data_IF_725158640146
#
_entry.id   IF_725158640146
#
_cell.length_a   1.000
_cell.length_b   1.000
_cell.length_c   1.000
_cell.angle_alpha   90.00
_cell.angle_beta   90.00
_cell.angle_gamma   90.00
#
_symmetry.space_group_name_H-M   'P 1'
#
loop_
_entity.id
_entity.type
_entity.pdbx_description
1 polymer ?
#
# COMPACT_ATOMS: atom_id res chain seq x y z
N UNK A 1 50.19 58.04 50.64
CA UNK A 1 50.20 57.20 49.71
C UNK A 1 48.77 57.61 48.68
N UNK A 2 48.78 57.05 47.34
CA UNK A 2 47.86 57.15 46.58
C UNK A 2 46.67 58.68 46.30
N UNK A 3 47.32 59.59 45.39
CA UNK A 3 46.56 60.77 45.40
C UNK A 3 45.44 60.57 44.52
N UNK A 4 44.22 61.37 44.46
CA UNK A 4 42.75 61.28 44.15
C UNK A 4 43.19 61.76 42.18
N UNK A 5 42.06 60.95 41.87
CA UNK A 5 41.51 61.25 40.26
C UNK A 5 40.34 61.99 40.51
N UNK A 6 39.96 62.94 40.09
CA UNK A 6 38.84 63.28 39.48
C UNK A 6 38.34 64.86 38.68
N UNK A 7 37.27 64.27 37.93
CA UNK A 7 37.33 65.14 36.28
C UNK A 7 37.75 64.88 35.16
N UNK A 8 36.81 65.34 34.12
CA UNK A 8 35.63 65.10 33.80
C UNK A 8 35.61 65.83 32.15
N UNK A 9 34.55 65.22 31.15
CA UNK A 9 34.26 65.57 29.76
C UNK A 9 35.29 65.95 28.64
N UNK A 10 34.18 65.33 27.28
CA UNK A 10 33.27 65.71 26.54
C UNK A 10 32.56 64.86 25.93
N UNK A 11 31.60 65.56 25.11
CA UNK A 11 30.18 65.63 24.62
C UNK A 11 30.38 65.65 22.80
N UNK A 12 29.74 65.12 21.88
CA UNK A 12 29.14 65.26 20.70
C UNK A 12 29.89 64.34 19.52
N UNK A 13 28.94 63.84 18.48
CA UNK A 13 28.12 64.74 17.82
C UNK A 13 26.96 63.76 16.90
N UNK A 14 25.93 63.85 16.82
CA UNK A 14 24.69 63.15 16.10
C UNK A 14 25.06 63.05 14.46
N UNK A 15 24.56 62.03 13.76
CA UNK A 15 23.79 62.58 12.23
C UNK A 15 22.33 61.82 12.02
N UNK A 16 21.90 62.90 11.46
CA UNK A 16 20.46 62.40 10.84
C UNK A 16 20.45 62.15 9.61
N UNK A 17 19.55 61.18 8.83
CA UNK A 17 18.56 61.02 7.78
C UNK A 17 18.14 60.36 7.30
N UNK A 18 16.49 60.78 7.62
CA UNK A 18 15.40 61.05 6.39
C UNK A 18 14.99 60.18 5.09
N UNK A 19 13.84 60.14 5.16
CA UNK A 19 12.86 59.26 4.23
C UNK A 19 13.24 59.38 2.84
N UNK A 20 12.83 58.61 1.93
CA UNK A 20 12.48 58.91 0.78
C UNK A 20 11.76 57.43 0.25
N UNK A 21 10.58 57.97 -0.55
CA UNK A 21 9.23 56.79 -1.38
C UNK A 21 9.50 56.61 -3.09
N UNK A 22 9.61 55.43 -3.45
CA UNK A 22 9.15 55.11 -4.95
C UNK A 22 10.10 54.44 -5.37
N UNK A 23 8.81 53.18 -6.06
CA UNK A 23 9.12 52.52 -7.26
C UNK A 23 10.01 51.76 -8.34
N UNK A 24 10.34 50.53 -8.64
CA UNK A 24 10.33 50.79 -9.44
C UNK A 24 10.36 48.79 -10.05
N UNK A 25 9.02 48.84 -10.64
CA UNK A 25 8.74 47.72 -11.98
C UNK A 25 9.88 46.60 -12.16
N UNK A 26 9.11 45.10 -11.52
CA UNK A 26 9.12 44.16 -12.53
C UNK A 26 9.11 43.92 -13.63
N UNK A 27 9.56 44.13 -14.63
CA UNK A 27 8.92 43.71 -15.95
C UNK A 27 10.17 42.79 -16.80
N UNK A 28 10.11 40.94 -16.59
CA UNK A 28 10.71 40.54 -17.43
C UNK A 28 11.96 40.52 -18.28
N UNK A 29 13.12 39.83 -18.11
CA UNK A 29 13.53 38.73 -19.20
C UNK A 29 13.37 37.64 -19.39
N UNK A 30 13.06 36.97 -20.43
CA UNK A 30 12.49 35.67 -20.60
C UNK A 30 14.07 34.96 -20.77
N UNK A 31 14.70 33.45 -20.75
CA UNK A 31 15.53 32.67 -21.08
C UNK A 31 15.32 31.41 -20.91
N UNK A 32 14.57 30.62 -21.93
CA UNK A 32 14.74 29.12 -22.00
C UNK A 32 15.32 28.03 -21.81
N UNK A 33 15.71 27.26 -20.62
CA UNK A 33 15.98 26.09 -20.67
C UNK A 33 15.52 24.72 -21.59
N UNK A 34 17.26 24.63 -22.20
CA UNK A 34 16.62 23.41 -23.03
C UNK A 34 16.37 22.17 -22.22
N UNK A 35 15.81 21.82 -23.41
CA UNK A 35 15.00 20.44 -22.75
C UNK A 35 16.09 18.74 -23.23
N UNK A 36 16.55 18.11 -22.46
CA UNK A 36 17.68 17.10 -22.92
C UNK A 36 16.29 15.77 -21.65
N UNK A 37 15.81 14.90 -23.10
CA UNK A 37 15.08 13.93 -22.28
C UNK A 37 15.50 12.66 -21.93
N UNK A 38 15.66 11.93 -21.51
CA UNK A 38 15.99 11.02 -20.54
C UNK A 38 14.08 9.90 -20.50
N UNK A 39 14.10 9.14 -21.21
CA UNK A 39 12.69 8.44 -21.13
C UNK A 39 13.14 7.05 -19.78
N UNK A 40 12.60 7.52 -18.36
CA UNK A 40 12.49 6.70 -17.44
C UNK A 40 10.95 6.18 -17.26
N UNK A 41 10.56 5.02 -17.78
CA UNK A 41 9.52 4.59 -18.09
C UNK A 41 8.88 4.55 -16.56
N UNK A 42 7.82 5.30 -16.51
CA UNK A 42 7.03 5.63 -15.27
C UNK A 42 6.21 4.26 -15.02
N UNK A 43 6.94 3.16 -14.15
CA UNK A 43 5.36 2.08 -13.61
C UNK A 43 4.00 2.98 -13.15
N UNK A 44 3.06 2.55 -13.73
CA UNK A 44 1.62 2.79 -13.32
C UNK A 44 1.95 2.35 -11.77
N UNK A 45 1.97 3.11 -11.01
CA UNK A 45 1.48 2.77 -9.61
C UNK A 45 -0.35 3.20 -9.64
N UNK A 46 -0.61 2.08 -9.89
CA UNK A 46 -2.27 2.22 -9.87
C UNK A 46 -2.93 2.91 -8.45
N UNK A 47 -3.22 4.05 -8.76
CA UNK A 47 -3.89 4.86 -7.41
C UNK A 47 -5.62 3.93 -7.12
N UNK A 48 -5.05 3.17 -5.93
CA UNK A 48 -6.47 2.69 -5.72
C UNK A 48 -7.24 3.78 -4.77
N UNK A 49 -8.18 4.72 -5.94
CA UNK A 49 -8.83 5.43 -5.10
C UNK A 49 -9.87 4.79 -4.03
N UNK A 50 -9.47 5.17 -2.89
CA UNK A 50 -10.64 5.25 -1.69
C UNK A 50 -11.77 5.54 -1.86
N UNK A 51 -12.78 5.10 -2.18
CA UNK A 51 -14.06 5.36 -2.98
C UNK A 51 -14.77 5.75 -1.31
N UNK A 52 -14.46 6.75 -0.85
CA UNK A 52 -15.28 7.53 0.49
C UNK A 52 -16.45 7.30 0.53
N UNK A 53 -17.07 6.03 1.07
CA UNK A 53 -18.62 5.83 0.87
C UNK A 53 -18.94 6.98 1.94
N UNK A 54 -19.44 8.02 2.19
CA UNK A 54 -20.24 9.10 2.45
C UNK A 54 -21.61 7.53 3.03
N UNK A 55 -20.91 7.69 4.54
CA UNK A 55 -22.20 7.20 5.33
C UNK A 55 -23.20 7.86 5.64
N UNK A 56 -24.60 7.99 4.64
CA UNK A 56 -25.57 8.92 5.26
C UNK A 56 -26.42 7.88 6.41
N UNK A 57 -26.22 9.13 7.71
CA UNK A 57 -26.95 8.39 8.74
C UNK A 57 -28.10 8.75 8.68
N UNK A 58 -29.14 7.88 8.08
CA UNK A 58 -30.65 7.67 8.49
C UNK A 58 -31.09 7.98 9.72
N UNK A 59 -31.45 8.94 9.79
CA UNK A 59 -32.03 9.55 11.26
C UNK A 59 -33.22 9.01 11.15
N UNK A 60 -33.41 8.29 11.67
CA UNK A 60 -35.08 7.48 12.21
C UNK A 60 -35.93 8.95 12.60
N UNK A 61 -37.06 9.28 12.58
CA UNK A 61 -37.72 9.97 12.81
C UNK A 61 -38.67 9.05 13.55
N UNK A 62 -38.46 8.54 14.96
CA UNK A 62 -39.59 8.00 15.25
C UNK A 62 -40.84 8.93 15.64
N UNK A 63 -41.91 9.32 14.79
CA UNK A 63 -42.67 9.42 14.93
C UNK A 63 -43.91 8.50 15.63
N UNK A 64 -44.23 8.81 17.19
CA UNK A 64 -45.27 8.62 17.90
C UNK A 64 -46.26 10.10 18.04
N UNK A 65 -47.33 10.08 17.83
CA UNK A 65 -48.56 9.51 17.49
C UNK A 65 -49.09 9.66 18.92
N UNK A 66 -50.23 10.70 18.65
CA UNK A 66 -51.34 10.62 19.79
C UNK A 66 -51.25 10.92 21.16
N UNK A 67 -51.65 12.14 21.47
CA UNK A 67 -52.29 12.09 23.19
C UNK A 67 -53.66 11.93 22.48
N UNK A 68 -54.23 10.70 23.13
CA UNK A 68 -55.63 10.47 23.45
C UNK A 68 -56.04 11.11 24.76
N UNK A 69 -56.99 11.94 24.75
CA UNK A 69 -57.55 12.33 25.97
C UNK A 69 -59.17 11.58 26.44
N UNK A 70 -58.20 10.14 26.97
CA UNK A 70 -59.76 9.39 27.58
C UNK A 70 -60.20 9.92 28.49
N UNK A 71 -61.83 10.40 28.40
CA UNK A 71 -63.16 11.21 29.35
C UNK A 71 -63.19 10.05 29.93
N UNK A 72 -62.73 10.09 31.50
CA UNK A 72 -63.90 8.97 32.19
C UNK A 72 -65.06 9.58 33.00
N UNK A 73 -66.11 9.19 32.44
CA UNK A 73 -66.77 9.12 33.12
C UNK A 73 -67.00 8.52 34.20
N UNK A 74 -67.21 8.84 35.16
CA UNK A 74 -67.84 7.98 36.32
C UNK A 74 -68.65 8.33 36.98
N UNK A 75 -70.17 7.62 36.32
CA UNK A 75 -71.33 8.17 37.06
C UNK A 75 -71.51 7.28 38.97
N UNK A 76 -71.81 8.10 39.64
CA UNK A 76 -72.29 8.41 41.07
C UNK A 76 -73.82 8.11 40.80
N UNK A 77 -73.96 6.63 41.50
CA UNK A 77 -75.46 6.09 40.79
C UNK A 77 -75.87 6.74 42.25
N UNK A 78 -76.92 7.70 42.52
CA UNK A 78 -78.07 7.97 43.57
C UNK A 78 -79.02 6.76 43.69
N UNK A 79 -78.58 6.20 44.27
CA UNK A 79 -79.61 4.42 45.11
C UNK A 79 -80.06 5.51 45.87
N UNK A 80 -81.84 5.91 45.55
CA UNK A 80 -83.03 6.48 46.50
C UNK A 80 -83.15 4.32 47.00
N UNK A 81 -83.51 4.20 48.41
CA UNK A 81 -84.83 3.16 48.36
C UNK A 81 -85.07 3.98 49.77
N UNK A 82 -86.31 3.80 50.47
CA UNK A 82 -87.20 4.87 51.89
C UNK A 82 -86.91 3.88 52.71
N UNK A 83 -87.53 4.75 53.85
CA UNK A 83 -87.42 4.24 55.06
C UNK A 83 -88.83 5.17 56.05
N UNK A 84 -90.26 4.56 55.14
CA UNK A 84 -91.31 5.01 56.12
C UNK A 84 -91.26 3.43 57.50
N UNK A 85 -91.78 4.15 58.50
CA UNK A 85 -92.92 3.72 59.49
C UNK A 85 -93.22 4.64 60.34
N UNK A 86 -94.34 5.52 60.33
CA UNK A 86 -95.82 4.73 60.72
C UNK A 86 -95.59 4.78 62.64
N UNK A 87 -96.51 4.09 63.34
CA UNK A 87 -97.83 5.20 63.38
C UNK A 87 -97.68 5.54 65.10
N UNK A 88 -99.20 5.72 65.85
CA UNK A 88 -99.81 5.89 66.48
C UNK A 88 -100.47 7.02 67.21
N UNK A 89 -101.33 7.34 66.64
CA UNK A 89 -103.19 7.44 66.82
C UNK A 89 -103.53 8.52 67.81
N UNK A 90 -104.42 8.98 67.62
CA UNK A 90 -105.84 8.81 67.45
C UNK A 90 -106.22 9.30 69.24
N UNK A 91 -107.26 9.79 69.33
CA UNK A 91 -108.60 10.73 69.34
C UNK A 91 -109.53 11.09 69.84
N UNK A 92 -110.74 11.78 69.29
CA UNK A 92 -111.51 11.86 70.07
C UNK A 92 -112.45 12.75 71.19
N UNK A 93 -113.25 13.61 70.49
CA UNK A 93 -114.08 13.96 71.37
C UNK A 93 -114.57 15.84 72.06
N UNK A 94 -114.86 16.11 71.21
CA UNK A 94 -116.39 17.22 72.25
C UNK A 94 -117.36 16.34 72.01
N UNK A 95 -118.27 16.48 73.30
CA UNK A 95 -119.22 17.49 72.97
C UNK A 95 -119.62 18.42 74.48
N UNK A 96 -120.33 19.44 74.25
CA UNK A 96 -121.55 19.74 74.63
C UNK A 96 -121.70 19.56 76.36
N UNK A 97 -121.77 20.78 76.85
CA UNK A 97 -122.91 21.28 78.21
C UNK A 97 -122.54 20.54 79.48
N UNK A 98 -122.15 21.19 80.67
CA UNK A 98 -122.80 21.44 81.75
C UNK A 98 -122.31 22.82 82.12
N UNK A 99 -123.31 23.59 82.55
CA UNK A 99 -123.52 25.00 83.25
C UNK A 99 -123.64 24.46 85.13
N UNK A 100 -122.86 25.54 85.58
CA UNK A 100 -122.50 25.41 87.39
C UNK A 100 -121.25 24.78 87.64
N UNK A 101 -120.48 25.28 87.44
CA UNK A 101 -119.67 25.18 88.43
C UNK A 101 -118.24 26.66 88.44
N UNK A 102 -119.27 27.58 87.79
CA UNK A 102 -118.68 28.94 87.42
C UNK A 102 -118.07 29.67 88.81
N UNK A 103 -117.61 29.29 89.67
CA UNK A 103 -116.48 30.36 90.91
C UNK A 103 -115.96 29.58 91.76
N UNK A 104 -115.58 28.58 91.65
CA UNK A 104 -114.30 27.96 92.48
C UNK A 104 -113.25 27.44 91.63
N UNK A 105 -113.37 27.33 90.19
CA UNK A 105 -112.58 26.92 89.17
C UNK A 105 -111.35 27.85 88.49
N UNK A 106 -111.53 28.94 88.52
CA UNK A 106 -111.36 30.29 88.14
C UNK A 106 -110.01 30.70 88.64
N UNK A 107 -110.05 30.72 90.10
CA UNK A 107 -109.26 30.42 91.16
C UNK A 107 -107.51 29.51 90.72
N UNK A 108 -108.50 28.53 91.08
CA UNK A 108 -107.68 26.84 90.74
C UNK A 108 -107.05 26.93 89.08
N UNK A 109 -107.71 27.54 88.30
CA UNK A 109 -107.20 27.73 86.98
C UNK A 109 -105.85 29.11 86.75
N UNK A 110 -106.09 30.15 87.24
CA UNK A 110 -104.95 31.08 87.33
C UNK A 110 -103.49 30.67 87.94
N UNK A 111 -103.95 29.53 89.26
CA UNK A 111 -102.74 28.98 90.00
C UNK A 111 -101.74 27.53 89.03
N UNK A 112 -102.97 26.97 88.67
CA UNK A 112 -102.35 26.03 87.30
C UNK A 112 -102.02 26.32 85.95
N UNK A 113 -102.47 27.50 85.30
CA UNK A 113 -102.05 27.65 84.80
C UNK A 113 -100.62 28.36 84.41
N UNK A 114 -100.58 29.56 85.57
CA UNK A 114 -99.13 29.67 86.04
C UNK A 114 -97.94 28.88 86.67
N UNK A 115 -98.43 27.54 86.81
CA UNK A 115 -97.52 26.28 87.06
C UNK A 115 -97.69 25.42 85.49
N UNK A 116 -98.08 25.42 84.57
CA UNK A 116 -97.78 24.96 83.63
C UNK A 116 -97.28 25.99 82.61
N UNK A 117 -97.86 27.13 82.32
CA UNK A 117 -97.21 27.99 81.95
C UNK A 117 -95.14 28.27 82.10
N UNK A 118 -95.02 27.78 83.44
CA UNK A 118 -93.57 28.04 84.46
C UNK A 118 -93.15 27.01 83.58
N UNK A 119 -93.79 25.86 83.31
CA UNK A 119 -92.85 24.36 83.10
C UNK A 119 -93.08 24.74 81.42
N UNK A 120 -93.76 25.04 80.73
CA UNK A 120 -93.68 25.20 79.31
C UNK A 120 -92.61 26.41 78.89
N UNK A 121 -92.38 27.53 79.97
CA UNK A 121 -91.07 28.35 79.53
C UNK A 121 -89.87 27.76 79.92
N UNK A 122 -90.19 27.42 80.95
CA UNK A 122 -88.79 26.15 81.39
C UNK A 122 -88.55 25.24 80.55
N UNK A 123 -89.14 24.38 79.55
CA UNK A 123 -89.04 23.56 78.06
C UNK A 123 -88.79 24.22 76.91
N UNK A 124 -89.41 25.37 76.49
CA UNK A 124 -88.38 26.58 75.54
C UNK A 124 -87.67 26.98 76.23
N UNK A 125 -86.86 27.50 77.36
CA UNK A 125 -85.51 28.33 77.24
C UNK A 125 -85.00 27.11 77.40
N UNK A 126 -85.17 25.96 77.49
CA UNK A 126 -83.84 24.71 77.66
C UNK A 126 -83.79 24.04 76.16
N UNK A 127 -85.17 24.36 75.14
CA UNK A 127 -85.18 23.86 73.62
C UNK A 127 -83.94 25.16 72.84
N UNK A 128 -84.66 26.09 73.56
CA UNK A 128 -83.53 27.34 72.65
C UNK A 128 -82.06 27.45 73.21
N UNK A 129 -81.74 26.63 74.60
CA UNK A 129 -80.46 26.97 75.20
C UNK A 129 -79.94 25.71 73.94
N UNK A 130 -80.60 24.42 73.78
CA UNK A 130 -79.92 23.22 73.15
C UNK A 130 -79.71 23.78 71.58
N UNK A 131 -80.48 24.52 70.63
CA UNK A 131 -80.74 25.24 69.52
C UNK A 131 -79.11 26.13 69.24
N UNK A 132 -79.00 27.08 70.45
CA UNK A 132 -78.32 28.20 70.62
C UNK A 132 -76.46 26.91 70.68
N UNK A 133 -76.52 25.68 71.65
CA UNK A 133 -75.96 24.95 71.85
C UNK A 133 -75.40 24.30 70.35
N UNK A 134 -76.02 23.76 69.78
CA UNK A 134 -76.20 23.24 68.38
C UNK A 134 -75.80 24.12 66.97
N UNK A 135 -76.14 25.23 66.97
CA UNK A 135 -75.89 26.53 66.02
C UNK A 135 -74.15 26.66 66.81
N UNK A 136 -73.86 26.73 67.88
CA UNK A 136 -72.56 27.02 68.25
C UNK A 136 -71.42 25.43 67.71
N UNK A 137 -72.09 24.41 68.05
CA UNK A 137 -71.20 23.35 67.69
C UNK A 137 -71.36 23.03 65.99
N UNK A 138 -72.41 23.40 65.49
CA UNK A 138 -72.01 23.83 63.60
C UNK A 138 -70.98 24.64 63.31
N UNK A 139 -70.70 25.51 63.80
CA UNK A 139 -70.24 26.95 63.57
C UNK A 139 -68.73 26.20 64.01
N UNK A 140 -68.65 25.75 65.37
CA UNK A 140 -67.32 24.84 65.49
C UNK A 140 -66.67 24.00 64.15
N UNK A 141 -67.47 23.24 63.65
CA UNK A 141 -66.85 22.06 63.03
C UNK A 141 -67.04 23.03 61.65
N UNK A 142 -67.22 23.95 61.25
CA UNK A 142 -66.79 24.80 60.04
C UNK A 142 -66.02 25.39 60.44
N UNK A 143 -65.61 25.87 61.46
CA UNK A 143 -64.39 26.80 61.90
C UNK A 143 -63.19 25.92 62.00
N UNK A 144 -63.73 24.68 62.37
CA UNK A 144 -62.48 23.50 62.34
C UNK A 144 -62.32 22.89 61.19
N UNK A 145 -63.00 22.92 60.04
CA UNK A 145 -62.96 22.30 58.67
C UNK A 145 -62.10 23.37 57.46
N UNK A 146 -62.20 24.37 57.73
CA UNK A 146 -61.44 25.47 57.69
C UNK A 146 -60.38 25.52 57.77
N UNK A 147 -60.13 25.47 59.18
CA UNK A 147 -58.56 25.33 59.43
C UNK A 147 -57.87 23.91 58.85
N UNK A 148 -58.64 23.21 59.22
CA UNK A 148 -58.28 21.80 58.24
C UNK A 148 -57.92 21.67 56.93
N UNK A 149 -58.45 22.81 56.27
CA UNK A 149 -58.38 23.09 54.46
C UNK A 149 -56.95 24.03 54.51
N UNK A 150 -56.65 25.10 55.39
CA UNK A 150 -55.91 25.89 55.29
C UNK A 150 -54.47 25.38 55.54
N UNK A 151 -54.55 24.44 56.97
CA UNK A 151 -53.38 23.56 56.58
C UNK A 151 -53.06 22.67 55.89
N UNK A 152 -53.71 22.02 55.46
CA UNK A 152 -53.53 20.86 53.90
C UNK A 152 -52.98 22.15 52.91
N UNK A 153 -53.50 23.16 52.65
CA UNK A 153 -53.27 23.97 51.14
C UNK A 153 -51.79 24.58 51.88
N UNK A 154 -51.60 24.31 53.17
CA UNK A 154 -50.06 25.10 53.24
C UNK A 154 -49.29 24.20 53.31
N UNK A 155 -49.50 22.80 53.67
CA UNK A 155 -48.79 21.30 53.49
C UNK A 155 -48.44 21.53 51.72
N UNK A 156 -49.75 21.22 51.42
CA UNK A 156 -49.10 21.03 49.68
C UNK A 156 -48.36 22.09 48.94
N UNK A 157 -48.02 23.54 49.37
CA UNK A 157 -47.38 24.89 49.44
C UNK A 157 -45.97 24.42 49.53
N UNK A 158 -45.63 23.67 50.63
CA UNK A 158 -44.13 23.50 51.04
C UNK A 158 -43.91 22.28 50.63
N UNK A 159 -45.00 21.83 50.02
CA UNK A 159 -44.00 20.05 49.01
C UNK A 159 -43.97 20.68 47.87
N UNK A 160 -44.10 21.46 47.23
CA UNK A 160 -44.40 22.55 45.76
C UNK A 160 -43.00 23.27 46.24
N UNK A 161 -42.57 23.89 47.16
CA UNK A 161 -41.42 24.49 47.74
C UNK A 161 -40.43 23.56 47.69
N UNK A 162 -40.47 22.16 48.64
CA UNK A 162 -39.49 21.43 49.02
C UNK A 162 -38.91 20.58 47.55
N UNK A 163 -40.28 20.46 46.42
CA UNK A 163 -39.74 19.89 45.52
C UNK A 163 -39.15 20.47 44.42
N UNK A 164 -39.36 22.31 44.53
CA UNK A 164 -38.59 22.77 43.36
C UNK A 164 -36.73 23.24 44.12
N UNK A 165 -37.04 23.01 45.45
CA UNK A 165 -35.63 23.49 45.63
C UNK A 165 -34.82 22.20 45.41
N UNK A 166 -35.38 20.78 45.63
CA UNK A 166 -34.60 19.61 45.24
C UNK A 166 -34.01 19.17 43.40
N UNK A 167 -35.08 20.07 42.79
CA UNK A 167 -34.85 20.17 41.31
C UNK A 167 -33.97 21.11 41.54
N UNK A 168 -33.71 22.18 42.06
CA UNK A 168 -32.43 23.51 41.92
C UNK A 168 -31.12 22.43 42.17
N UNK A 169 -31.35 21.79 43.78
CA UNK A 169 -30.04 21.31 43.95
C UNK A 169 -29.76 20.01 42.99
N UNK A 170 -30.41 18.80 42.35
CA UNK A 170 -30.39 18.05 41.43
C UNK A 170 -29.86 18.54 40.26
N UNK A 171 -30.56 19.94 40.19
CA UNK A 171 -29.24 20.52 38.72
C UNK A 171 -27.81 21.32 39.20
N UNK A 172 -28.23 21.61 40.55
CA UNK A 172 -26.74 22.63 40.62
C UNK A 172 -25.70 20.99 40.76
N UNK A 173 -25.94 19.90 41.54
CA UNK A 173 -25.39 19.08 41.59
C UNK A 173 -24.79 18.13 40.38
N UNK A 174 -25.67 18.19 39.27
CA UNK A 174 -25.56 17.49 38.07
C UNK A 174 -24.28 18.44 37.31
N UNK A 175 -24.61 19.73 37.51
CA UNK A 175 -23.97 20.63 36.66
C UNK A 175 -22.60 21.10 37.37
N UNK A 176 -22.50 20.53 38.37
CA UNK A 176 -21.09 20.49 39.42
C UNK A 176 -20.66 19.01 38.99
N UNK A 177 -20.72 18.21 38.91
CA UNK A 177 -20.16 17.03 38.16
C UNK A 177 -19.37 16.56 37.07
N UNK A 178 -20.74 17.73 36.20
CA UNK A 178 -19.88 17.81 35.06
C UNK A 178 -19.01 18.99 34.69
N UNK A 179 -18.65 19.62 35.44
CA UNK A 179 -17.78 20.68 35.70
C UNK A 179 -16.94 19.62 36.16
N UNK A 180 -16.25 18.56 37.10
CA UNK A 180 -15.25 17.78 37.74
C UNK A 180 -15.06 16.90 36.59
N UNK A 181 -15.89 16.21 35.85
CA UNK A 181 -15.80 15.25 34.77
C UNK A 181 -15.22 16.25 33.40
N UNK A 182 -15.40 17.58 33.36
CA UNK A 182 -14.67 18.24 32.07
C UNK A 182 -13.28 18.75 32.68
N UNK A 183 -12.95 18.91 33.97
CA UNK A 183 -11.74 19.25 34.00
C UNK A 183 -11.04 18.13 34.34
N UNK A 184 -11.72 16.67 34.58
CA UNK A 184 -10.72 15.45 34.79
C UNK A 184 -10.14 14.97 33.18
N UNK A 185 -11.14 15.47 32.08
CA UNK A 185 -10.72 14.87 30.94
C UNK A 185 -9.89 15.98 30.20
N UNK A 186 -9.83 17.65 30.80
CA UNK A 186 -8.99 18.18 30.60
C UNK A 186 -7.38 17.80 30.78
N UNK A 187 -7.51 17.10 32.00
CA UNK A 187 -5.91 16.80 32.78
C UNK A 187 -5.81 15.87 31.95
N UNK A 188 -6.40 14.81 31.99
CA UNK A 188 -5.76 13.55 31.02
C UNK A 188 -5.64 13.85 29.76
N UNK A 189 -6.15 14.94 28.66
CA UNK A 189 -5.86 15.43 27.46
C UNK A 189 -4.58 15.94 27.27
N UNK A 190 -4.29 16.95 28.84
CA UNK A 190 -2.93 17.90 28.89
C UNK A 190 -2.00 16.37 28.91
N UNK A 191 -2.25 15.84 29.61
CA UNK A 191 -0.80 14.26 30.03
C UNK A 191 -1.21 13.95 29.12
N UNK A 192 -1.83 13.09 27.86
CA UNK A 192 -1.66 12.85 26.46
C UNK A 192 -0.89 13.85 25.75
N UNK A 193 -0.99 15.08 25.61
CA UNK A 193 -0.66 15.57 24.73
C UNK A 193 1.08 16.09 25.28
N UNK A 194 1.31 15.83 26.54
CA UNK A 194 2.60 15.98 26.74
C UNK A 194 3.19 15.06 26.28
N UNK A 195 3.25 13.39 26.72
CA UNK A 195 3.01 12.07 26.55
C UNK A 195 3.65 12.14 24.61
N UNK A 196 2.70 12.75 24.19
CA UNK A 196 2.64 12.78 22.69
C UNK A 196 4.14 13.91 22.33
N UNK A 197 4.60 15.35 23.01
CA UNK A 197 5.54 15.79 22.68
C UNK A 197 6.87 15.47 23.34
N UNK A 198 7.21 14.47 24.14
CA UNK A 198 7.83 14.25 24.56
C UNK A 198 8.40 12.40 23.78
N UNK A 199 7.44 11.92 23.37
CA UNK A 199 7.55 10.93 22.27
C UNK A 199 7.99 11.49 20.92
N UNK A 200 7.72 12.47 20.31
CA UNK A 200 8.29 13.27 19.32
C UNK A 200 9.80 13.54 19.52
N UNK A 201 9.78 14.00 20.18
CA UNK A 201 11.37 14.64 20.86
C UNK A 201 12.14 13.41 20.65
N UNK A 202 11.58 12.68 21.46
CA UNK A 202 12.42 10.47 21.38
C UNK A 202 12.94 10.98 20.27
N UNK A 203 11.69 10.24 19.49
CA UNK A 203 11.95 9.55 18.28
C UNK A 203 12.55 10.63 17.31
N UNK A 204 12.99 12.33 17.16
CA UNK A 204 13.53 12.60 16.80
C UNK A 204 15.19 12.44 17.08
N UNK A 205 15.39 12.48 18.34
CA UNK A 205 16.39 12.02 18.89
C UNK A 205 17.22 10.94 18.45
N UNK A 206 16.14 9.89 17.73
CA UNK A 206 16.58 8.15 17.95
C UNK A 206 16.88 8.51 16.18
N UNK A 207 16.57 9.37 15.37
CA UNK A 207 16.40 9.73 14.40
C UNK A 207 18.10 10.58 13.95
N UNK A 208 18.58 11.10 14.48
CA UNK A 208 19.71 11.82 14.88
C UNK A 208 20.58 10.87 15.30
N UNK A 209 20.90 10.26 15.67
CA UNK A 209 21.75 9.33 16.60
C UNK A 209 22.06 8.33 15.50
N UNK A 210 20.84 7.61 15.16
CA UNK A 210 21.23 7.10 13.85
C UNK A 210 22.29 7.35 12.48
N UNK A 211 21.82 8.72 12.40
CA UNK A 211 22.23 9.05 11.53
C UNK A 211 23.88 9.44 11.67
N UNK A 212 24.48 9.97 13.06
CA UNK A 212 25.47 10.20 13.11
C UNK A 212 26.19 8.96 13.66
N UNK A 213 25.30 7.81 13.81
CA UNK A 213 26.37 6.59 13.38
C UNK A 213 26.37 6.19 12.01
N UNK A 214 25.43 6.27 11.39
CA UNK A 214 25.76 5.98 9.82
C UNK A 214 26.98 7.05 9.15
N UNK A 215 26.80 8.02 9.81
CA UNK A 215 28.07 9.41 9.21
C UNK A 215 29.35 8.73 9.83
N UNK A 216 29.68 8.05 11.00
CA UNK A 216 30.52 7.97 12.06
C UNK A 216 31.74 6.48 10.89
N UNK A 217 29.95 5.41 10.62
CA UNK A 217 30.19 4.21 9.57
C UNK A 217 31.00 4.74 8.38
N UNK A 218 30.24 5.73 7.75
CA UNK A 218 30.95 5.74 6.22
C UNK A 218 32.46 6.72 6.96
N UNK A 219 32.46 7.24 7.52
CA UNK A 219 33.86 7.68 7.89
C UNK A 219 34.47 6.72 8.21
N UNK A 220 34.37 5.85 8.93
CA UNK A 220 35.41 4.31 9.04
C UNK A 220 36.08 3.67 7.73
N UNK A 221 34.85 3.54 7.49
CA UNK A 221 34.80 2.98 5.82
C UNK A 221 35.40 3.31 4.62
N UNK A 222 35.37 5.03 4.77
CA UNK A 222 36.27 6.04 3.82
C UNK A 222 38.04 5.85 4.28
N UNK A 223 38.12 6.02 5.61
CA UNK A 223 39.90 5.70 6.06
C UNK A 223 40.11 4.32 6.19
N UNK A 224 39.53 3.26 6.09
CA UNK A 224 39.76 1.60 5.89
C UNK A 224 40.16 2.13 4.33
N UNK A 225 39.00 2.28 3.17
CA UNK A 225 39.60 2.58 1.77
C UNK A 225 41.08 3.31 1.04
N UNK A 226 41.11 4.06 2.30
CA UNK A 226 42.35 5.17 1.86
C UNK A 226 43.54 4.18 2.63
N UNK A 227 43.73 3.31 3.85
CA UNK A 227 44.77 2.46 3.89
C UNK A 227 44.38 1.13 2.65
N UNK A 228 43.77 1.05 1.74
CA UNK A 228 43.88 -0.20 0.84
C UNK A 228 44.59 0.74 -0.86
N UNK A 229 44.28 1.67 -0.49
CA UNK A 229 44.48 2.85 -2.10
C UNK A 229 46.18 2.62 -2.17
N UNK A 230 47.18 1.91 -1.63
CA UNK A 230 48.88 1.50 -2.32
C UNK A 230 48.44 0.06 -2.46
N UNK A 231 47.78 -1.04 -2.23
CA UNK A 231 47.27 -2.13 -2.44
C UNK A 231 46.59 -2.08 -4.04
N UNK A 232 45.63 -1.35 -3.92
CA UNK A 232 45.19 -1.04 -5.08
C UNK A 232 45.42 -0.70 -6.37
N UNK A 233 46.36 0.35 -6.19
CA UNK A 233 47.75 0.83 -6.90
C UNK A 233 48.53 0.14 -7.61
N UNK A 234 49.12 -1.23 -6.55
CA UNK A 234 49.92 -2.65 -6.93
C UNK A 234 48.92 -3.36 -7.69
N UNK A 235 47.95 -3.53 -7.21
CA UNK A 235 46.90 -4.63 -8.43
C UNK A 235 46.65 -3.87 -9.37
N UNK A 236 46.71 -2.44 -9.16
CA UNK A 236 46.44 -2.16 -11.25
C UNK A 236 47.76 -2.11 -12.07
N UNK A 237 49.21 -2.11 -11.58
CA UNK A 237 50.54 -2.10 -11.87
C UNK A 237 50.33 -3.65 -12.47
N UNK A 238 50.15 -4.73 -11.59
CA UNK A 238 50.10 -5.84 -11.90
C UNK A 238 48.90 -6.31 -13.21
N UNK A 239 47.36 -5.82 -13.05
CA UNK A 239 46.95 -5.54 -14.06
C UNK A 239 47.51 -5.28 -15.44
N UNK A 240 48.14 -4.24 -15.12
CA UNK A 240 48.53 -3.72 -16.63
C UNK A 240 49.55 -4.22 -17.32
N UNK A 241 50.86 -4.90 -16.44
CA UNK A 241 51.81 -5.91 -16.56
C UNK A 241 50.84 -7.07 -17.38
N UNK A 242 49.66 -7.86 -16.50
CA UNK A 242 49.17 -8.91 -16.85
C UNK A 242 48.29 -8.49 -18.69
N UNK A 243 48.06 -7.02 -18.93
CA UNK A 243 47.03 -6.63 -20.04
C UNK A 243 48.32 -6.92 -21.05
N UNK A 244 49.38 -5.92 -20.96
CA UNK A 244 50.48 -6.28 -21.98
C UNK A 244 50.82 -7.90 -21.98
N UNK A 245 51.47 -8.55 -21.47
CA UNK A 245 51.89 -9.92 -21.71
C UNK A 245 50.87 -10.66 -22.91
N UNK A 246 49.45 -10.30 -22.12
CA UNK A 246 48.27 -10.82 -23.23
C UNK A 246 48.40 -10.39 -24.34
N UNK A 247 48.20 -8.99 -24.73
CA UNK A 247 48.49 -8.36 -26.10
C UNK A 247 49.56 -8.57 -26.67
N UNK A 248 50.67 -8.77 -25.97
CA UNK A 248 51.88 -9.69 -26.82
C UNK A 248 51.87 -11.15 -26.82
N UNK A 249 50.98 -12.00 -26.48
CA UNK A 249 50.56 -13.00 -26.71
C UNK A 249 49.61 -13.54 -27.56
N UNK A 250 48.50 -11.84 -27.97
CA UNK A 250 47.99 -12.09 -29.39
C UNK A 250 48.32 -11.96 -30.17
N UNK A 251 49.38 -10.67 -30.33
CA UNK A 251 50.71 -10.54 -31.05
C UNK A 251 51.30 -11.78 -32.03
N UNK A 252 51.54 -12.51 -30.48
CA UNK A 252 52.70 -13.56 -31.17
C UNK A 252 51.32 -14.33 -32.11
N UNK A 253 50.17 -15.00 -31.55
CA UNK A 253 49.40 -15.71 -32.25
C UNK A 253 48.95 -15.58 -33.79
N UNK A 254 48.87 -14.12 -33.85
CA UNK A 254 48.19 -13.50 -35.04
C UNK A 254 49.73 -13.63 -35.85
N UNK A 255 50.48 -13.14 -35.83
CA UNK A 255 51.91 -13.75 -36.37
C UNK A 255 52.24 -15.24 -36.69
N UNK A 256 51.80 -15.99 -35.92
CA UNK A 256 52.20 -17.68 -36.31
C UNK A 256 50.95 -17.68 -37.44
N UNK A 257 50.06 -17.03 -37.30
CA UNK A 257 48.38 -17.31 -38.34
C UNK A 257 48.84 -16.71 -39.80
N UNK A 258 50.59 -16.03 -39.61
CA UNK A 258 51.11 -15.93 -40.63
C UNK A 258 50.68 -14.11 -41.12
N UNK A 259 49.49 -13.67 -40.70
CA UNK A 259 48.59 -12.64 -40.95
C UNK A 259 49.88 -11.08 -41.24
N UNK A 260 49.93 -10.31 -41.61
CA UNK A 260 50.22 -8.78 -41.13
C UNK A 260 49.74 -7.75 -40.52
N UNK A 261 50.85 -7.77 -39.17
CA UNK A 261 50.50 -6.97 -38.25
C UNK A 261 51.50 -5.82 -39.12
N UNK A 262 50.39 -4.47 -38.63
CA UNK A 262 51.14 -2.87 -38.79
C UNK A 262 51.44 -2.30 -37.43
N UNK A 263 52.76 -1.89 -37.85
CA UNK A 263 53.05 -1.21 -36.25
C UNK A 263 52.20 -0.32 -35.74
N UNK A 264 50.98 -0.24 -35.60
CA UNK A 264 49.92 0.70 -34.85
C UNK A 264 48.65 0.16 -34.13
N UNK A 265 48.35 -1.53 -34.75
CA UNK A 265 47.18 -2.09 -34.74
C UNK A 265 46.84 -2.23 -33.19
N UNK A 266 45.37 -1.56 -32.89
CA UNK A 266 44.88 -2.05 -31.71
C UNK A 266 44.69 -3.64 -31.24
N UNK A 267 44.82 -3.95 -29.79
CA UNK A 267 44.18 -4.97 -29.73
C UNK A 267 42.81 -5.17 -30.47
N UNK A 268 41.79 -4.71 -30.61
CA UNK A 268 40.89 -5.17 -31.03
C UNK A 268 40.65 -5.21 -32.96
N UNK A 269 41.73 -4.33 -33.57
CA UNK A 269 41.78 -4.91 -34.78
C UNK A 269 42.57 -6.40 -34.79
N UNK A 270 43.50 -6.79 -34.00
CA UNK A 270 44.23 -8.00 -33.93
C UNK A 270 43.01 -9.38 -34.02
N UNK A 271 42.15 -8.80 -33.16
CA UNK A 271 41.57 -9.96 -32.57
C UNK A 271 40.21 -9.99 -34.00
N UNK A 272 40.21 -9.08 -34.75
CA UNK A 272 39.28 -9.42 -35.33
C UNK A 272 39.74 -9.85 -36.62
N UNK A 273 41.12 -9.63 -37.31
CA UNK A 273 42.16 -10.35 -38.09
C UNK A 273 42.10 -11.73 -37.89
N UNK A 274 42.30 -12.03 -36.55
CA UNK A 274 42.16 -13.50 -36.15
C UNK A 274 41.17 -13.87 -36.60
N UNK A 275 39.53 -13.96 -36.24
CA UNK A 275 38.71 -13.86 -36.44
C UNK A 275 38.49 -14.04 -38.40
N UNK A 276 38.85 -13.13 -38.95
CA UNK A 276 38.36 -13.30 -40.38
C UNK A 276 38.98 -14.38 -40.93
N UNK A 277 40.62 -14.65 -40.66
CA UNK A 277 41.26 -15.09 -41.05
C UNK A 277 40.87 -17.01 -40.80
N UNK A 278 40.32 -17.40 -39.16
CA UNK A 278 39.77 -18.32 -39.33
C UNK A 278 38.38 -18.49 -39.62
N UNK A 279 37.97 -17.22 -40.36
CA UNK A 279 36.35 -17.59 -40.69
C UNK A 279 36.64 -18.14 -42.60
N UNK A 280 37.78 -17.36 -42.70
CA UNK A 280 38.12 -17.36 -44.13
C UNK A 280 38.63 -19.20 -44.39
N UNK A 281 39.65 -19.21 -43.24
CA UNK A 281 40.06 -21.25 -43.25
C UNK A 281 38.56 -22.10 -43.31
N UNK A 282 37.81 -21.08 -42.34
CA UNK A 282 36.34 -22.41 -42.35
C UNK A 282 35.92 -22.67 -43.55
N UNK A 283 35.49 -21.18 -44.49
CA UNK A 283 34.99 -21.47 -45.92
C UNK A 283 35.56 -22.01 -46.79
N UNK A 284 37.00 -22.16 -47.25
CA UNK A 284 37.90 -23.23 -47.54
C UNK A 284 37.65 -24.30 -47.44
N UNK A 285 37.67 -24.96 -46.27
CA UNK A 285 37.64 -26.45 -45.57
C UNK A 285 36.17 -26.80 -45.76
N UNK A 286 34.96 -25.81 -45.82
CA UNK A 286 33.32 -26.17 -46.47
C UNK A 286 33.33 -26.50 -47.56
N UNK A 287 34.19 -25.48 -48.28
CA UNK A 287 33.72 -26.32 -49.80
C UNK A 287 35.04 -27.25 -49.99
N UNK A 288 35.79 -27.60 -49.56
CA UNK A 288 36.67 -28.81 -49.95
C UNK A 288 36.11 -30.13 -49.39
N UNK A 289 35.05 -29.72 -48.33
CA UNK A 289 34.65 -30.99 -47.42
C UNK A 289 33.74 -31.52 -48.47
N UNK A 290 32.65 -31.24 -49.47
CA UNK A 290 32.68 -31.97 -50.44
C UNK A 290 32.88 -32.90 -51.03
N UNK A 291 34.22 -32.60 -51.94
CA UNK A 291 34.79 -32.98 -52.63
C UNK A 291 35.95 -34.29 -52.18
N UNK A 292 36.40 -33.97 -50.58
CA UNK A 292 36.66 -35.09 -49.94
C UNK A 292 35.67 -35.97 -49.67
N UNK A 293 34.76 -35.78 -49.01
CA UNK A 293 33.43 -36.97 -49.29
C UNK A 293 33.34 -37.57 -50.44
N UNK A 294 33.63 -37.08 -51.64
CA UNK A 294 33.34 -37.71 -53.03
C UNK A 294 34.41 -38.43 -53.30
N UNK A 295 35.49 -38.28 -53.49
CA UNK A 295 36.95 -38.99 -53.20
C UNK A 295 37.18 -39.95 -52.12
N UNK A 296 36.16 -39.83 -50.79
CA UNK A 296 36.87 -40.80 -50.25
C UNK A 296 35.67 -41.94 -50.57
N UNK A 297 34.31 -41.46 -50.89
CA UNK A 297 33.64 -42.63 -51.07
C UNK A 297 34.19 -43.20 -52.51
N UNK A 298 34.87 -42.56 -53.40
CA UNK A 298 35.46 -42.94 -54.24
C UNK A 298 36.27 -44.11 -54.56
N UNK A 299 37.26 -43.60 -53.40
CA UNK A 299 38.32 -44.87 -52.87
C UNK A 299 37.85 -46.00 -52.70
N UNK A 300 36.59 -45.65 -51.19
CA UNK A 300 36.55 -47.02 -50.68
C UNK A 300 35.06 -47.88 -51.88
N UNK A 301 34.94 -47.03 -52.89
CA UNK A 301 34.14 -48.14 -54.13
C UNK A 301 35.38 -48.56 -55.12
N UNK A 302 36.41 -48.16 -55.13
CA UNK A 302 37.20 -48.75 -56.51
C UNK A 302 38.16 -49.41 -55.19
N UNK A 303 38.40 -49.39 -54.26
CA UNK A 303 38.96 -50.68 -53.47
C UNK A 303 38.10 -52.11 -53.00
N UNK A 304 37.05 -51.80 -52.52
CA UNK A 304 35.92 -52.72 -52.88
C UNK A 304 35.97 -53.75 -54.20
N UNK A 305 35.49 -52.73 -55.38
CA UNK A 305 34.97 -53.87 -56.50
C UNK A 305 36.25 -54.03 -57.24
N UNK A 306 37.40 -53.67 -57.31
CA UNK A 306 38.58 -53.86 -58.46
C UNK A 306 40.12 -53.98 -57.58
N UNK A 307 40.00 -53.68 -56.80
CA UNK A 307 41.20 -53.82 -55.58
C UNK A 307 41.64 -55.46 -55.57
N UNK A 308 42.02 -55.90 -55.49
CA UNK A 308 42.25 -57.37 -54.78
C UNK A 308 43.01 -57.19 -53.43
N UNK A 309 42.55 -58.35 -52.20
CA UNK A 309 42.91 -58.02 -51.37
C UNK A 309 44.60 -58.11 -50.75
N UNK A 310 45.33 -58.98 -52.00
CA UNK A 310 46.67 -58.88 -51.90
C UNK A 310 47.62 -57.47 -52.26
N UNK A 311 46.85 -56.20 -52.32
CA UNK A 311 47.44 -55.15 -53.11
C UNK A 311 46.81 -54.18 -51.40
N UNK A 312 47.86 -53.32 -52.08
CA UNK A 312 47.60 -51.72 -51.17
C UNK A 312 46.33 -51.36 -51.51
N UNK A 313 45.92 -50.81 -50.59
CA UNK A 313 44.46 -49.74 -50.83
C UNK A 313 44.30 -48.51 -51.21
N UNK A 314 43.78 -47.93 -51.72
CA UNK A 314 43.58 -46.51 -52.39
C UNK A 314 43.34 -45.54 -50.97
N UNK A 315 43.93 -44.39 -50.43
CA UNK A 315 43.35 -43.93 -49.72
C UNK A 315 43.28 -42.40 -49.88
N UNK A 316 42.45 -41.72 -49.32
CA UNK A 316 42.16 -40.02 -49.35
C UNK A 316 43.00 -40.01 -48.28
N UNK A 317 44.30 -39.12 -48.49
CA UNK A 317 44.70 -38.07 -47.31
C UNK A 317 43.78 -36.84 -47.17
N UNK A 318 43.67 -36.39 -46.42
CA UNK A 318 43.14 -35.17 -45.94
C UNK A 318 43.70 -34.26 -45.43
N UNK A 319 44.79 -33.31 -46.33
CA UNK A 319 44.97 -31.93 -45.69
C UNK A 319 44.24 -30.54 -45.60
N UNK A 320 43.00 -30.82 -45.88
CA UNK A 320 42.66 -29.90 -45.80
C UNK A 320 42.46 -28.47 -44.92
N UNK A 321 42.75 -28.82 -43.72
CA UNK A 321 43.06 -27.59 -42.12
C UNK A 321 44.24 -26.98 -42.39
N UNK A 322 45.65 -27.90 -42.70
CA UNK A 322 46.83 -27.44 -42.97
C UNK A 322 47.15 -26.51 -44.35
N UNK A 323 47.07 -26.76 -45.55
CA UNK A 323 47.44 -27.16 -46.91
C UNK A 323 46.37 -26.23 -47.35
N UNK A 324 45.24 -27.29 -47.02
CA UNK A 324 43.92 -26.83 -48.17
C UNK A 324 44.20 -27.88 -49.11
N UNK A 325 44.36 -28.47 -48.86
CA UNK A 325 44.87 -29.53 -50.17
C UNK A 325 44.21 -30.95 -49.59
N UNK A 326 43.36 -31.77 -50.96
CA UNK A 326 43.16 -33.38 -50.99
C UNK A 326 43.94 -33.85 -51.61
N UNK A 327 44.54 -35.57 -51.37
CA UNK A 327 44.87 -36.43 -52.67
C UNK A 327 44.79 -37.82 -52.37
N UNK A 328 44.62 -38.65 -53.20
CA UNK A 328 44.56 -39.52 -53.35
C UNK A 328 45.60 -40.40 -53.37
N UNK A 329 46.32 -41.10 -53.01
CA UNK A 329 47.60 -42.54 -52.85
C UNK A 329 47.11 -43.63 -52.57
N UNK A 330 48.65 -44.59 -52.95
CA UNK A 330 48.44 -45.89 -52.67
C UNK A 330 49.01 -45.69 -50.82
N UNK A 331 48.22 -46.73 -49.95
CA UNK A 331 48.54 -46.52 -48.68
C UNK A 331 50.17 -46.90 -48.32
N UNK A 332 50.61 -47.63 -49.19
CA UNK A 332 52.32 -48.07 -49.20
C UNK A 332 53.18 -46.58 -50.04
N UNK A 333 52.51 -45.75 -50.55
CA UNK A 333 53.53 -44.54 -51.49
C UNK A 333 53.65 -43.52 -50.41
N UNK A 334 54.56 -42.84 -50.58
CA UNK A 334 55.14 -41.32 -50.09
C UNK A 334 54.40 -40.74 -50.37
N UNK A 335 53.70 -39.30 -49.75
CA UNK A 335 52.83 -38.50 -49.33
C UNK A 335 53.33 -37.53 -50.63
N UNK A 336 54.99 -37.63 -51.13
CA UNK A 336 54.73 -36.68 -52.67
C UNK A 336 54.18 -37.51 -54.13
N UNK A 337 54.34 -39.17 -54.11
CA UNK A 337 54.07 -39.89 -54.96
C UNK A 337 52.36 -40.10 -54.61
N UNK A 338 51.64 -39.35 -54.90
CA UNK A 338 50.13 -38.90 -54.91
C UNK A 338 49.72 -39.12 -56.40
N UNK A 339 48.68 -39.72 -56.60
CA UNK A 339 47.64 -40.13 -57.94
C UNK A 339 46.95 -38.74 -58.35
N UNK A 340 46.05 -38.49 -57.77
CA UNK A 340 45.13 -37.02 -57.73
C UNK A 340 45.71 -35.79 -56.74
N UNK A 341 45.60 -34.77 -56.99
CA UNK A 341 45.64 -33.65 -55.96
C UNK A 341 44.29 -32.85 -56.20
N UNK A 342 43.56 -32.50 -55.83
CA UNK A 342 42.62 -31.47 -55.57
C UNK A 342 42.70 -30.20 -54.89
N UNK A 343 42.78 -28.98 -55.07
CA UNK A 343 43.09 -28.05 -54.10
C UNK A 343 42.47 -26.81 -54.96
N UNK A 344 42.02 -25.90 -53.44
CA UNK A 344 41.61 -24.68 -54.35
C UNK A 344 42.43 -23.12 -54.82
N UNK A 345 42.27 -23.06 -55.70
CA UNK A 345 43.17 -22.14 -56.56
C UNK A 345 42.90 -20.69 -55.71
N UNK A 346 44.47 -20.43 -55.47
CA UNK A 346 44.52 -19.41 -54.70
C UNK A 346 43.92 -19.08 -53.18
N UNK A 347 43.59 -20.07 -52.95
CA UNK A 347 43.38 -20.29 -51.60
C UNK A 347 41.72 -19.28 -51.14
N UNK A 348 40.91 -19.16 -52.00
CA UNK A 348 39.72 -18.62 -52.37
C UNK A 348 38.31 -19.04 -53.00
N UNK A 349 37.63 -19.51 -52.42
CA UNK A 349 36.36 -19.95 -52.57
C UNK A 349 35.26 -19.72 -53.74
N UNK A 350 35.98 -18.68 -53.94
CA UNK A 350 35.37 -18.13 -55.41
C UNK A 350 36.42 -18.33 -57.13
N UNK A 351 37.58 -18.70 -56.76
CA UNK A 351 38.24 -19.05 -57.84
C UNK A 351 38.18 -20.46 -58.86
N UNK A 352 37.89 -21.17 -58.17
CA UNK A 352 37.34 -22.73 -58.55
C UNK A 352 38.20 -23.96 -57.59
N UNK A 353 38.14 -24.66 -58.06
CA UNK A 353 39.18 -26.10 -57.22
C UNK A 353 39.65 -26.81 -58.67
N UNK A 354 40.82 -26.98 -58.25
CA UNK A 354 41.83 -27.74 -59.74
C UNK A 354 41.72 -28.56 -59.43
N UNK A 355 41.71 -29.94 -60.03
CA UNK A 355 41.82 -31.19 -59.83
C UNK A 355 43.00 -31.52 -60.88
N UNK A 356 44.22 -31.78 -60.20
CA UNK A 356 45.22 -32.35 -61.13
C UNK A 356 45.67 -33.78 -60.96
N UNK A 357 46.37 -34.52 -62.52
CA UNK A 357 45.98 -35.83 -62.38
C UNK A 357 47.31 -36.50 -62.83
N UNK A 358 48.00 -36.92 -62.27
CA UNK A 358 49.49 -37.85 -62.37
C UNK A 358 48.84 -39.16 -62.55
N UNK A 359 48.21 -39.58 -62.99
CA UNK A 359 47.48 -41.19 -63.82
C UNK A 359 48.25 -41.82 -64.49
N UNK A 360 48.37 -40.44 -65.59
CA UNK A 360 49.51 -40.70 -66.49
C UNK A 360 50.94 -40.24 -66.79
N UNK A 361 51.70 -41.42 -66.77
CA UNK A 361 53.41 -40.74 -66.60
C UNK A 361 53.97 -39.81 -67.67
N UNK A 362 52.92 -39.64 -68.84
CA UNK A 362 53.32 -39.17 -69.70
C UNK A 362 52.64 -37.55 -69.87
N UNK A 363 51.50 -37.09 -69.39
CA UNK A 363 50.86 -36.06 -69.41
C UNK A 363 50.35 -35.83 -68.04
N UNK A 364 50.94 -35.01 -67.21
CA UNK A 364 49.73 -34.10 -66.10
C UNK A 364 48.70 -33.49 -66.37
N UNK A 365 47.40 -33.87 -66.37
CA UNK A 365 46.47 -33.30 -66.87
C UNK A 365 45.79 -32.36 -65.84
N UNK A 366 45.66 -31.01 -66.01
CA UNK A 366 44.93 -30.10 -64.85
C UNK A 366 43.59 -29.88 -65.08
N UNK A 367 42.18 -29.76 -64.38
CA UNK A 367 41.18 -29.59 -64.59
C UNK A 367 40.71 -28.78 -63.43
N UNK A 368 40.13 -27.45 -64.63
CA UNK A 368 39.77 -26.38 -63.07
C UNK A 368 38.53 -26.25 -63.31
N UNK A 369 37.69 -26.64 -62.07
CA UNK A 369 36.01 -26.83 -62.23
C UNK A 369 35.62 -25.67 -61.07
N UNK A 370 34.39 -25.42 -61.47
CA UNK A 370 33.66 -24.43 -60.05
C UNK A 370 33.36 -25.22 -58.86
N UNK A 371 32.97 -24.61 -58.01
CA UNK A 371 32.43 -25.63 -56.81
C UNK A 371 31.56 -26.02 -56.70
N UNK A 372 30.47 -25.65 -57.24
CA UNK A 372 29.26 -26.37 -57.54
C UNK A 372 29.56 -27.95 -58.39
N UNK A 373 31.05 -27.86 -59.32
CA UNK A 373 30.63 -28.71 -60.25
C UNK A 373 31.13 -30.20 -59.43
N UNK A 374 30.55 -30.89 -58.55
CA UNK A 374 31.05 -31.72 -58.01
C UNK A 374 31.33 -32.68 -58.44
N UNK A 375 29.58 -33.12 -59.37
CA UNK A 375 29.53 -34.36 -60.38
C UNK A 375 30.51 -34.52 -61.40
N UNK A 376 30.73 -33.57 -62.00
CA UNK A 376 31.88 -33.56 -62.75
C UNK A 376 33.03 -33.79 -62.89
N UNK A 377 33.01 -33.22 -61.11
CA UNK A 377 34.96 -33.78 -60.69
C UNK A 377 34.72 -35.26 -60.56
N UNK A 378 33.96 -35.70 -59.83
CA UNK A 378 33.28 -37.04 -59.63
C UNK A 378 33.78 -37.77 -61.08
N UNK A 379 33.05 -37.83 -62.31
CA UNK A 379 33.36 -38.29 -62.91
C UNK A 379 34.67 -38.16 -63.67
N UNK A 380 35.22 -37.41 -63.82
CA UNK A 380 36.73 -36.95 -64.11
C UNK A 380 37.63 -38.17 -63.08
N UNK A 381 37.14 -38.06 -62.27
CA UNK A 381 38.19 -38.81 -61.03
C UNK A 381 37.80 -40.55 -61.20
N UNK A 382 36.70 -40.67 -61.73
CA UNK A 382 36.45 -41.73 -61.39
C UNK A 382 37.00 -42.53 -62.67
N UNK A 383 37.05 -41.80 -63.67
CA UNK A 383 37.48 -42.25 -65.62
C UNK A 383 38.98 -41.79 -65.06
N UNK A 384 39.69 -41.34 -64.51
CA UNK A 384 41.23 -41.47 -63.94
C UNK A 384 41.78 -42.60 -63.74
N UNK A 385 40.75 -42.82 -62.67
CA UNK A 385 41.42 -43.78 -61.55
C UNK A 385 41.07 -45.63 -62.27
N UNK A 386 40.13 -45.47 -62.83
CA UNK A 386 40.06 -46.87 -63.72
C UNK A 386 40.60 -46.71 -64.86
N UNK A 387 41.51 -45.88 -65.55
CA UNK A 387 42.50 -45.98 -66.80
C UNK A 387 43.56 -46.05 -66.37
N UNK A 388 44.18 -45.67 -65.07
CA UNK A 388 45.05 -46.22 -64.19
C UNK A 388 45.19 -47.73 -64.05
N UNK A 389 43.87 -48.33 -63.53
CA UNK A 389 43.52 -49.56 -62.77
C UNK A 389 44.34 -50.72 -64.40
N UNK A 390 42.99 -50.09 -65.32
CA UNK A 390 42.91 -50.65 -66.73
C UNK A 390 44.55 -50.75 -67.42
N UNK A 391 45.14 -49.82 -66.91
CA UNK A 391 46.23 -49.55 -67.62
C UNK A 391 47.46 -50.73 -66.95
N UNK A 392 47.15 -50.54 -65.66
CA UNK A 392 47.99 -51.71 -64.93
C UNK A 392 47.77 -52.96 -65.12
N UNK A 393 46.54 -53.76 -65.21
CA UNK A 393 45.95 -54.67 -65.60
C UNK A 393 46.56 -55.36 -67.21
N UNK A 394 46.72 -54.50 -67.72
CA UNK A 394 46.99 -54.48 -69.24
C UNK A 394 49.00 -54.86 -69.13
N UNK A 395 49.79 -54.20 -68.35
CA UNK A 395 51.09 -54.20 -68.01
C UNK A 395 51.41 -55.53 -67.47
N UNK A 396 50.53 -56.12 -66.62
CA UNK A 396 50.48 -57.81 -65.72
C UNK A 396 50.15 -59.21 -66.63
N UNK A 397 49.52 -58.45 -67.61
CA UNK A 397 48.51 -59.47 -68.37
C UNK A 397 49.71 -59.58 -70.39
N UNK A 398 50.38 -58.39 -70.60
CA UNK A 398 51.59 -58.61 -71.37
C UNK A 398 52.72 -58.82 -70.62
#
# INVERSE_FOLDING_TARGET
>A
MKKRKNRKRKNNKKKNRVKNIFKRNLKKKNKKRKIISSKIKKQKISKKRYYKKKIKIKIKKNVKKKNKFKKIKKKIIIKTKPFRFKDLFLKLYNPIKIASLTFLNHKKNQIKNRYINYLENRKIEKLKKLEIERKEKEKKIKEEELKRIQIKEQALKDEIKIARQRTKDIKYFLKKEQAEIRKEQAERQRKFLSEIKLEKKLENFRKREIKELQNLEKLALKEQRSDYASVQERIEDIKQKYRNLRDEKIRQRVEQLGVQIEEGDDRDALLEKEKKYTLERQKIENTLESFYRCSASLCFQINKRYIPKHRSILRTIDRRFETGEIFIKWDDSEDEDWILLIYIKNNSPKEGIIIEDKSNPEKSISHELKTTEIFKASDLMVDSLIQLLERERQKKAS
#
